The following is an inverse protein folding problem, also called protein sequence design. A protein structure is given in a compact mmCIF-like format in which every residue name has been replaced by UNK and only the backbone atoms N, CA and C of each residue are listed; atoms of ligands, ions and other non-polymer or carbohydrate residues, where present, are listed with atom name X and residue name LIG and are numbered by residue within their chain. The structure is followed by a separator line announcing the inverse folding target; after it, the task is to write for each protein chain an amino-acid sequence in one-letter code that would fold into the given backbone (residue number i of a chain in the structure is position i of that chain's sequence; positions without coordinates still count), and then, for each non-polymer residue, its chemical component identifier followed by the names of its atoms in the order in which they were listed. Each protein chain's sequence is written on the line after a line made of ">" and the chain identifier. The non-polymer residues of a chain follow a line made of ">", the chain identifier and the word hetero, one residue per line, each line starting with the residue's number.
data_IF_623836227628
#
_entry.id   IF_623836227628
#
_cell.length_a   1.000
_cell.length_b   1.000
_cell.length_c   1.000
_cell.angle_alpha   90.00
_cell.angle_beta   90.00
_cell.angle_gamma   90.00
#
_symmetry.space_group_name_H-M   'P 1'
#
loop_
_entity.id
_entity.type
_entity.pdbx_description
1 polymer ?
#
# COMPACT_ATOMS: atom_id res chain seq x y z
N UNK A 1 -0.82 -5.60 -8.95
CA UNK A 1 -0.63 -5.49 -7.45
C UNK A 1 -1.00 -5.32 -6.31
N UNK A 2 -2.35 -4.66 -6.79
CA UNK A 2 -3.09 -4.26 -5.34
C UNK A 2 -3.88 -5.19 -5.07
N UNK A 3 -4.52 -6.49 -5.70
CA UNK A 3 -5.10 -7.11 -5.06
C UNK A 3 -4.59 -8.45 -4.09
N UNK A 4 -3.17 -8.68 -5.09
CA UNK A 4 -2.23 -9.55 -4.81
C UNK A 4 -1.92 -9.15 -3.33
N UNK A 5 -1.87 -8.00 -2.99
CA UNK A 5 -1.03 -8.18 -1.49
C UNK A 5 -1.74 -7.32 -0.67
N UNK A 6 -3.62 -7.17 -1.09
CA UNK A 6 -4.37 -6.87 0.01
C UNK A 6 -4.77 -8.28 0.81
N UNK A 7 -4.94 -9.32 0.37
CA UNK A 7 -4.82 -11.05 0.72
C UNK A 7 -3.93 -10.89 1.84
N UNK A 8 -2.63 -10.69 1.44
CA UNK A 8 -1.21 -10.68 2.03
C UNK A 8 -1.35 -10.02 3.30
N UNK A 9 -1.79 -8.79 3.31
CA UNK A 9 -2.38 -7.63 4.34
C UNK A 9 -3.21 -8.14 5.13
N UNK A 10 -4.31 -8.69 4.58
CA UNK A 10 -5.62 -9.43 5.76
C UNK A 10 -4.87 -10.42 6.47
N UNK A 11 -4.24 -11.44 5.66
CA UNK A 11 -3.76 -12.66 6.06
C UNK A 11 -2.16 -12.40 7.23
N UNK A 12 -1.44 -10.96 7.21
CA UNK A 12 -0.76 -10.87 8.17
C UNK A 12 -1.03 -10.30 9.01
N UNK A 13 -2.15 -9.62 9.13
CA UNK A 13 -2.56 -8.58 10.15
C UNK A 13 -3.21 -9.56 11.25
N UNK A 14 -3.98 -10.94 10.85
CA UNK A 14 -4.79 -11.95 11.21
C UNK A 14 -3.47 -12.82 12.26
N UNK A 15 -2.46 -12.75 11.50
CA UNK A 15 -1.66 -13.59 12.03
C UNK A 15 -0.92 -12.95 13.57
N UNK A 16 -1.30 -13.39 14.71
CA UNK A 16 -1.35 -12.70 16.36
C UNK A 16 0.34 -13.30 16.43
N UNK A 17 1.11 -13.55 16.18
CA UNK A 17 2.61 -13.96 16.16
C UNK A 17 3.38 -13.19 16.21
N UNK A 18 2.90 -11.79 14.51
CA UNK A 18 3.54 -10.95 14.36
C UNK A 18 3.11 -9.79 15.22
N UNK A 19 1.56 -9.51 15.80
CA UNK A 19 1.17 -8.31 16.65
C UNK A 19 1.24 -7.38 15.35
N UNK A 20 0.89 -7.07 14.69
CA UNK A 20 0.86 -6.13 13.58
C UNK A 20 -0.74 -5.38 13.71
N UNK A 21 -0.40 -3.95 13.75
CA UNK A 21 -1.00 -2.73 13.54
C UNK A 21 -1.13 -2.33 12.75
N UNK A 22 -2.78 -2.37 11.74
CA UNK A 22 -2.72 -1.71 10.26
C UNK A 22 -2.44 -0.21 10.86
N UNK A 23 -2.23 0.78 9.90
CA UNK A 23 -1.86 2.38 9.52
C UNK A 23 -3.10 2.89 8.61
N UNK A 24 -4.08 3.40 8.92
CA UNK A 24 -4.97 3.64 7.79
C UNK A 24 -5.37 4.95 6.86
N UNK A 25 -4.31 5.14 5.88
CA UNK A 25 -3.99 6.60 5.13
C UNK A 25 -5.35 7.09 4.99
N UNK A 26 -5.15 8.46 5.10
CA UNK A 26 -6.33 9.27 4.85
C UNK A 26 -6.38 9.73 2.99
N UNK A 27 -7.32 10.41 2.69
CA UNK A 27 -8.01 10.68 1.69
C UNK A 27 -9.20 11.45 1.14
N UNK A 28 -8.58 12.06 0.12
CA UNK A 28 -9.85 13.44 0.13
C UNK A 28 -10.86 13.11 -1.44
N UNK A 29 -10.80 11.37 -1.68
CA UNK A 29 -11.56 10.98 -2.29
C UNK A 29 -13.07 10.65 -1.59
N UNK A 30 -13.99 10.80 -2.54
CA UNK A 30 -15.38 10.66 -1.97
C UNK A 30 -15.35 8.51 -1.24
N UNK A 31 -16.31 8.55 -0.34
CA UNK A 31 -15.95 7.66 0.02
C UNK A 31 -17.17 6.13 -1.03
N UNK A 32 -16.68 5.29 -1.46
CA UNK A 32 -17.64 4.71 -2.30
C UNK A 32 -18.68 3.60 -1.48
N UNK A 33 -19.34 2.93 -2.57
CA UNK A 33 -20.02 1.73 -1.86
C UNK A 33 -19.77 0.86 -0.95
N UNK A 34 -19.92 0.36 -0.16
CA UNK A 34 -19.50 -0.56 0.83
C UNK A 34 -18.15 -0.41 1.70
N UNK A 35 -17.48 1.05 1.37
CA UNK A 35 -16.32 1.68 2.63
C UNK A 35 -16.85 2.03 3.66
N UNK A 36 -16.05 2.37 4.84
CA UNK A 36 -16.10 2.49 6.26
C UNK A 36 -15.22 3.52 6.69
N UNK A 37 -15.63 4.78 7.07
CA UNK A 37 -14.44 5.89 7.47
C UNK A 37 -13.68 5.30 8.96
N UNK A 38 -12.75 5.07 8.45
CA UNK A 38 -11.61 4.74 9.42
C UNK A 38 -11.78 2.95 9.22
N UNK A 39 -11.80 2.43 8.53
CA UNK A 39 -11.79 0.71 7.93
C UNK A 39 -10.54 1.02 6.98
N UNK A 40 -11.17 1.76 5.73
CA UNK A 40 -10.17 1.44 4.37
C UNK A 40 -9.29 2.89 4.27
N UNK A 41 -10.09 3.70 4.80
CA UNK A 41 -9.28 5.43 4.84
C UNK A 41 -9.34 6.05 5.96
N UNK A 42 -9.09 6.89 6.43
CA UNK A 42 -10.21 8.35 6.95
C UNK A 42 -10.29 9.82 5.27
N UNK A 43 -11.14 9.05 5.60
CA UNK A 43 -12.53 10.50 4.30
C UNK A 43 -11.81 11.76 5.27
N UNK A 44 -11.50 12.57 4.64
CA UNK A 44 -11.38 13.95 4.91
C UNK A 44 -11.61 14.75 3.33
N UNK A 45 -11.96 16.31 4.25
CA UNK A 45 -11.96 17.51 2.94
C UNK A 45 -10.29 17.95 2.49
N UNK A 46 -10.58 18.71 1.57
CA UNK A 46 -9.31 19.93 1.42
C UNK A 46 -9.39 20.98 2.71
N UNK A 47 -9.74 21.07 3.14
CA UNK A 47 -9.51 21.83 4.61
C UNK A 47 -9.16 21.15 5.50
N UNK A 48 -9.48 20.03 5.76
CA UNK A 48 -8.27 19.05 7.03
C UNK A 48 -7.47 18.77 6.24
N UNK A 49 -7.19 18.37 5.46
CA UNK A 49 -5.88 18.19 5.18
C UNK A 49 -4.93 19.35 4.83
N UNK A 50 -5.29 20.69 4.79
CA UNK A 50 -5.02 22.00 4.85
C UNK A 50 -4.62 22.58 6.27
N UNK A 51 -5.30 22.00 7.12
CA UNK A 51 -5.19 22.01 8.23
C UNK A 51 -3.98 20.85 8.73
N UNK A 52 -4.21 19.67 8.44
CA UNK A 52 -3.26 18.73 9.13
C UNK A 52 -1.33 19.38 8.62
N UNK A 53 -1.50 19.75 7.45
CA UNK A 53 0.05 20.73 6.48
C UNK A 53 0.55 21.42 7.12
N UNK A 54 -0.56 22.26 7.39
CA UNK A 54 0.01 23.17 8.44
C UNK A 54 0.41 23.18 9.86
N UNK A 55 0.43 21.98 10.13
CA UNK A 55 0.66 21.39 11.60
C UNK A 55 1.70 20.34 11.47
N UNK A 56 2.27 19.99 10.61
CA UNK A 56 3.63 19.73 10.03
C UNK A 56 2.97 17.94 10.42
N UNK A 57 1.51 17.50 10.15
CA UNK A 57 1.31 16.67 10.79
C UNK A 57 0.80 15.67 9.56
N UNK A 58 0.90 16.30 8.17
CA UNK A 58 1.15 14.93 7.01
C UNK A 58 3.04 14.34 6.75
N UNK A 59 3.15 13.36 7.07
CA UNK A 59 4.36 12.48 6.45
C UNK A 59 4.34 12.29 5.12
N UNK A 60 3.61 11.48 4.38
CA UNK A 60 3.24 11.80 2.69
C UNK A 60 2.36 12.18 2.23
N UNK A 61 2.21 12.88 1.12
CA UNK A 61 1.21 13.13 0.22
C UNK A 61 1.29 12.73 -1.47
N UNK A 62 0.46 12.00 -1.63
CA UNK A 62 0.15 11.73 -3.46
C UNK A 62 -0.72 12.39 -4.07
N UNK A 63 -1.25 12.76 -5.22
CA UNK A 63 -2.02 13.70 -6.01
C UNK A 63 -2.51 12.69 -6.98
N UNK A 64 -3.21 12.21 -7.50
CA UNK A 64 -3.40 11.76 -8.55
C UNK A 64 -4.89 12.35 -9.62
N UNK A 65 -4.39 12.55 -10.64
CA UNK A 65 -5.86 13.09 -11.63
C UNK A 65 -6.86 12.26 -12.02
N UNK A 66 -8.21 12.40 -11.82
CA UNK A 66 -9.11 12.01 -12.28
C UNK A 66 -9.75 12.23 -12.71
N UNK A 67 -11.26 11.87 -13.20
CA UNK A 67 -12.25 12.20 -14.47
C UNK A 67 -13.12 12.91 -13.23
N UNK A 68 -13.10 12.70 -12.43
CA UNK A 68 -14.09 13.33 -11.03
C UNK A 68 -13.12 14.39 -10.17
N UNK A 69 -12.07 14.78 -10.41
CA UNK A 69 -11.00 15.79 -10.09
C UNK A 69 -9.52 15.05 -9.51
N UNK A 70 -9.36 16.34 -8.51
CA UNK A 70 -7.82 15.31 -7.85
C UNK A 70 -8.18 14.79 -6.87
N UNK A 71 -7.90 13.42 -6.46
CA UNK A 71 -7.87 12.43 -5.85
C UNK A 71 -6.50 12.44 -4.79
N UNK A 72 -6.40 13.20 -3.29
CA UNK A 72 -5.32 13.00 -2.57
C UNK A 72 -5.22 11.95 -1.09
N UNK A 73 -4.15 11.07 -1.54
CA UNK A 73 -3.91 9.94 -0.28
C UNK A 73 -2.15 10.48 0.66
N UNK A 74 -2.72 10.41 1.67
CA UNK A 74 -1.50 11.08 2.64
C UNK A 74 -1.96 10.26 3.87
N UNK A 75 -0.59 9.76 4.24
CA UNK A 75 -0.54 9.18 5.79
C UNK A 75 -0.20 10.25 6.79
N UNK A 76 -0.51 9.88 7.66
CA UNK A 76 -0.26 11.17 8.79
C UNK A 76 0.18 10.63 10.00
N UNK A 77 0.47 11.57 10.82
CA UNK A 77 1.17 11.53 11.97
C UNK A 77 0.52 11.67 13.30
N UNK A 78 -0.73 10.45 13.36
CA UNK A 78 -1.29 11.12 13.92
C UNK A 78 -1.64 9.57 15.58
N UNK A 79 -3.00 9.76 15.98
CA UNK A 79 -2.90 8.71 17.13
C UNK A 79 -2.65 7.42 16.81
N UNK A 80 -2.65 7.09 15.50
CA UNK A 80 -2.31 5.78 15.24
C UNK A 80 -0.61 4.91 15.54
N UNK A 81 0.20 6.17 15.05
CA UNK A 81 1.40 5.47 15.73
C UNK A 81 1.97 6.31 17.02
N UNK A 82 1.66 6.19 17.94
CA UNK A 82 2.18 6.27 19.26
C UNK A 82 3.21 5.70 19.80
N UNK A 83 3.10 4.34 19.53
CA UNK A 83 4.18 3.26 20.29
C UNK A 83 5.14 2.67 19.38
N UNK A 84 6.31 3.57 18.84
CA UNK A 84 7.42 3.34 18.09
C UNK A 84 7.82 1.68 18.53
N UNK A 85 7.21 1.25 19.58
CA UNK A 85 7.67 -0.48 19.63
C UNK A 85 7.07 -1.21 19.02
N UNK A 86 5.81 -0.86 19.04
CA UNK A 86 4.24 -1.51 18.41
C UNK A 86 5.48 -1.69 16.68
N UNK A 87 4.94 -2.65 16.04
CA UNK A 87 5.09 -2.66 14.37
C UNK A 87 3.56 -2.92 14.10
N UNK A 88 3.80 -2.04 12.83
CA UNK A 88 2.98 -1.46 11.92
C UNK A 88 3.01 -2.20 11.19
N UNK A 89 1.54 -2.47 10.02
CA UNK A 89 1.71 -2.49 8.37
C UNK A 89 1.18 -1.45 7.77
N UNK A 90 1.51 -1.13 6.79
CA UNK A 90 0.66 -0.53 5.34
C UNK A 90 0.93 -1.11 4.25
N UNK A 91 0.35 -0.70 3.21
CA UNK A 91 0.38 -0.88 1.62
C UNK A 91 0.37 0.60 1.54
N UNK A 92 1.46 0.60 0.14
CA UNK A 92 2.32 2.18 0.28
C UNK A 92 3.05 1.96 -1.67
N UNK A 93 2.92 2.95 -2.21
CA UNK A 93 4.21 2.84 -3.52
C UNK A 93 5.21 3.26 -3.05
N UNK A 94 6.18 2.82 -3.94
CA UNK A 94 7.58 3.14 -3.86
C UNK A 94 7.86 4.88 -3.43
N UNK A 95 7.06 5.69 -3.99
CA UNK A 95 7.20 6.80 -3.25
C UNK A 95 6.57 7.04 -1.84
N UNK A 96 5.33 6.87 -1.37
CA UNK A 96 5.31 6.53 -0.27
C UNK A 96 6.49 5.66 0.86
N UNK A 97 7.29 4.70 0.45
CA UNK A 97 7.87 3.84 1.42
C UNK A 97 8.74 5.04 1.62
N UNK A 98 9.41 5.64 0.60
CA UNK A 98 10.90 6.65 0.29
C UNK A 98 10.44 7.81 1.42
N UNK A 99 9.18 8.29 1.70
CA UNK A 99 8.31 9.29 2.80
C UNK A 99 8.99 8.86 3.87
N UNK A 100 7.86 7.72 3.93
CA UNK A 100 8.20 7.08 5.28
C UNK A 100 9.34 6.97 6.17
N UNK A 101 10.72 6.10 4.85
CA UNK A 101 11.67 5.73 5.58
C UNK A 101 12.49 6.84 5.98
N UNK A 102 12.53 8.17 5.69
CA UNK A 102 12.58 9.51 5.54
C UNK A 102 12.50 9.97 7.10
N UNK A 103 10.89 9.74 7.37
CA UNK A 103 10.40 10.81 8.21
C UNK A 103 10.71 9.84 9.71
N UNK A 104 10.79 7.84 9.37
CA UNK A 104 10.75 7.52 10.36
C UNK A 104 12.32 6.62 10.55
N UNK A 105 13.07 6.42 9.83
CA UNK A 105 14.55 6.14 9.84
C UNK A 105 14.45 4.88 8.66
N UNK A 106 15.25 4.69 8.10
CA UNK A 106 15.42 3.39 7.44
C UNK A 106 15.57 2.42 7.92
N UNK A 107 15.97 2.13 9.34
CA UNK A 107 15.84 0.91 10.15
C UNK A 107 14.77 0.96 10.54
N UNK A 108 13.70 1.67 10.48
CA UNK A 108 12.30 1.10 11.43
C UNK A 108 11.30 1.33 10.27
N UNK A 109 12.08 1.18 8.68
CA UNK A 109 11.03 1.22 7.79
C UNK A 109 11.71 0.04 6.95
N UNK A 110 10.93 -1.27 6.83
CA UNK A 110 11.16 -2.45 6.04
C UNK A 110 9.87 -2.76 5.17
N UNK A 111 10.60 -2.80 3.41
CA UNK A 111 10.01 -3.13 2.84
C UNK A 111 9.94 -4.67 2.34
N UNK A 112 8.45 -5.09 2.44
CA UNK A 112 7.69 -6.50 1.81
C UNK A 112 7.42 -6.13 0.28
N UNK A 113 8.34 -6.14 -0.73
CA UNK A 113 8.11 -6.29 -1.60
C UNK A 113 7.30 -7.71 -2.72
N UNK A 114 5.87 -7.38 -3.32
CA UNK A 114 5.53 -9.01 -3.39
C UNK A 114 5.61 -8.90 -4.82
N UNK A 115 6.18 -9.86 -5.66
CA UNK A 115 6.82 -9.97 -7.02
C UNK A 115 5.99 -10.97 -7.77
N UNK A 116 5.40 -10.46 -8.72
CA UNK A 116 4.35 -11.42 -9.54
C UNK A 116 4.85 -11.44 -10.99
N UNK A 117 5.12 -12.49 -11.69
CA UNK A 117 5.66 -12.71 -13.00
C UNK A 117 4.19 -11.41 -14.21
N UNK A 118 4.50 -10.69 -14.85
CA UNK A 118 3.57 -9.81 -15.89
C UNK A 118 2.44 -10.64 -16.38
N UNK A 119 2.44 -11.61 -16.86
CA UNK A 119 1.52 -12.52 -17.48
C UNK A 119 0.76 -13.08 -16.56
N UNK A 120 0.87 -13.47 -15.56
CA UNK A 120 0.39 -13.91 -14.41
C UNK A 120 -0.64 -12.79 -13.92
N UNK A 121 0.16 -11.69 -13.52
CA UNK A 121 -0.04 -10.30 -13.04
C UNK A 121 -1.70 -10.36 -14.26
N UNK A 122 -1.33 -9.84 -15.81
CA UNK A 122 -2.15 -9.42 -16.55
C UNK A 122 -3.53 -10.75 -17.06
N UNK A 123 -2.94 -11.71 -16.44
CA UNK A 123 -4.01 -12.93 -16.86
C UNK A 123 -5.28 -12.45 -15.51
N UNK A 124 -4.45 -12.64 -13.86
CA UNK A 124 -5.47 -12.25 -12.96
C UNK A 124 -5.58 -10.98 -12.69
N UNK A 125 -5.82 -10.03 -13.77
CA UNK A 125 -6.40 -8.72 -14.01
C UNK A 125 -7.51 -9.03 -14.91
N UNK A 126 -7.06 -9.58 -16.63
CA UNK A 126 -8.84 -9.93 -17.13
C UNK A 126 -9.40 -10.65 -16.48
N UNK A 127 -8.89 -11.74 -15.79
CA UNK A 127 -9.98 -12.61 -14.95
C UNK A 127 -10.91 -11.64 -14.07
N UNK A 128 -10.04 -11.04 -13.11
CA UNK A 128 -11.30 -10.03 -12.90
C UNK A 128 -12.27 -8.89 -13.14
N UNK A 129 -11.31 -8.51 -13.95
CA UNK A 129 -12.32 -7.68 -15.18
C UNK A 129 -13.30 -7.84 -15.73
N UNK A 130 -13.15 -9.16 -16.18
CA UNK A 130 -14.66 -10.40 -16.59
C UNK A 130 -15.54 -10.86 -15.85
N UNK A 131 -15.19 -10.59 -14.61
CA UNK A 131 -16.12 -10.72 -13.35
C UNK A 131 -17.35 -9.51 -13.38
N UNK A 132 -16.57 -8.38 -13.69
CA UNK A 132 -17.31 -7.43 -12.99
C UNK A 132 -18.72 -6.83 -13.37
N UNK A 133 -19.85 -6.21 -13.53
CA UNK A 133 -21.33 -5.86 -14.43
C UNK A 133 -20.85 -5.06 -16.06
N UNK A 134 -19.92 -4.42 -15.67
CA UNK A 134 -19.42 -3.51 -16.57
C UNK A 134 -17.95 -3.56 -16.55
N UNK A 135 -17.50 -4.51 -17.35
CA UNK A 135 -15.80 -4.59 -17.79
C UNK A 135 -14.93 -3.02 -18.30
N UNK A 136 -14.33 -3.01 -17.92
CA UNK A 136 -13.59 -1.45 -17.98
C UNK A 136 -11.95 -1.69 -18.71
N UNK A 137 -11.87 -2.96 -19.75
CA UNK A 137 -10.41 -2.71 -20.17
C UNK A 137 -9.19 -1.68 -20.54
N UNK A 138 -9.95 -1.16 -21.08
CA UNK A 138 -9.00 0.20 -21.17
C UNK A 138 -8.22 1.12 -19.66
N UNK A 139 -9.16 1.17 -18.65
CA UNK A 139 -8.86 1.63 -17.80
C UNK A 139 -7.57 0.58 -17.11
N UNK A 140 -8.12 -0.69 -17.17
CA UNK A 140 -7.49 -2.25 -16.69
C UNK A 140 -5.75 -2.15 -17.05
N UNK A 141 -6.34 -2.25 -18.72
CA UNK A 141 -4.61 -1.82 -19.20
C UNK A 141 -3.84 -0.79 -18.86
N UNK A 142 -4.14 0.72 -18.07
CA UNK A 142 -3.95 1.95 -18.47
C UNK A 142 -3.02 1.62 -16.91
N UNK A 143 -3.94 1.12 -16.03
CA UNK A 143 -3.47 0.87 -14.34
C UNK A 143 -2.43 -0.39 -14.41
N UNK A 144 -1.76 -1.46 -15.55
CA UNK A 144 -1.63 -2.20 -15.33
C UNK A 144 0.17 -1.45 -15.90
N UNK A 145 0.10 -0.84 -16.94
CA UNK A 145 1.32 -0.23 -17.47
C UNK A 145 1.69 1.10 -16.41
N UNK A 146 0.22 1.85 -15.73
CA UNK A 146 1.45 2.67 -14.67
C UNK A 146 1.94 1.80 -13.52
N UNK A 147 1.50 0.69 -12.89
CA UNK A 147 2.05 -0.14 -12.16
C UNK A 147 3.57 -0.88 -12.11
N UNK A 148 3.77 -1.24 -13.99
CA UNK A 148 4.80 -1.41 -14.44
C UNK A 148 5.59 -0.29 -14.30
N UNK A 149 5.43 0.82 -14.82
CA UNK A 149 6.50 2.30 -14.61
C UNK A 149 6.76 2.11 -13.20
N UNK A 150 6.11 2.02 -12.27
CA UNK A 150 6.29 2.89 -11.14
C UNK A 150 7.06 1.76 -9.66
N UNK A 151 6.72 0.92 -10.46
CA UNK A 151 7.68 -0.42 -9.78
C UNK A 151 8.92 -1.18 -10.73
N UNK A 152 9.27 -0.42 -11.80
CA UNK A 152 10.69 -0.98 -12.27
C UNK A 152 11.71 -1.23 -11.63
N UNK A 153 12.52 -1.69 -12.68
CA UNK A 153 13.52 -2.60 -12.01
C UNK A 153 14.33 -1.58 -11.30
N UNK A 154 15.07 -0.13 -11.85
CA UNK A 154 15.72 1.10 -11.67
C UNK A 154 14.84 1.92 -10.84
N UNK A 155 13.53 2.13 -10.31
CA UNK A 155 13.13 2.81 -9.22
C UNK A 155 13.23 1.79 -8.17
N UNK A 156 12.86 -0.15 -8.22
CA UNK A 156 12.97 -0.61 -7.16
C UNK A 156 15.09 -0.16 -6.45
N UNK A 157 15.76 -0.66 -7.19
CA UNK A 157 16.75 0.15 -6.97
C UNK A 157 17.59 0.96 -6.18
N UNK A 158 16.80 1.80 -6.90
CA UNK A 158 16.91 3.66 -6.02
C UNK A 158 16.02 3.58 -4.53
N UNK A 159 14.87 2.92 -4.58
CA UNK A 159 14.36 2.67 -3.16
C UNK A 159 15.30 1.96 -2.24
N UNK A 160 16.00 1.40 -2.82
CA UNK A 160 16.69 -0.55 -2.30
C UNK A 160 16.01 -1.37 -1.64
N UNK A 161 15.29 -1.74 -2.58
CA UNK A 161 14.41 -3.05 -2.40
C UNK A 161 14.75 -4.08 -2.43
N UNK A 162 16.04 -4.83 -1.48
CA UNK A 162 16.60 -6.31 -2.61
C UNK A 162 16.05 -7.05 -2.11
N UNK A 163 14.94 -7.07 -0.72
CA UNK A 163 14.23 -8.36 -0.78
C UNK A 163 13.13 -8.44 -1.26
N UNK A 164 12.60 -9.63 -2.29
CA UNK A 164 11.39 -9.83 -2.99
C UNK A 164 10.64 -10.89 -3.07
N UNK A 165 9.42 -10.90 -2.48
CA UNK A 165 8.48 -12.46 -1.84
C UNK A 165 8.00 -12.76 -3.72
N UNK A 166 8.38 -13.82 -4.01
CA UNK A 166 7.39 -14.23 -4.95
C UNK A 166 6.12 -14.76 -4.89
N UNK A 167 5.25 -14.46 -5.62
CA UNK A 167 3.39 -14.76 -5.60
C UNK A 167 3.03 -16.10 -6.11
N UNK A 168 3.77 -16.74 -6.20
CA UNK A 168 3.31 -17.85 -7.02
C UNK A 168 2.33 -18.95 -6.32
N UNK A 169 2.94 -19.56 -5.11
CA UNK A 169 2.32 -20.04 -3.83
C UNK A 169 1.61 -19.27 -2.90
N UNK A 170 0.45 -19.11 -2.75
CA UNK A 170 0.12 -18.74 -1.63
C UNK A 170 0.37 -18.76 -0.03
N UNK A 171 0.50 -19.85 0.67
CA UNK A 171 0.90 -20.37 1.91
C UNK A 171 2.36 -20.47 1.53
N UNK A 172 3.00 -20.79 0.90
CA UNK A 172 4.84 -20.11 1.06
C UNK A 172 4.84 -18.97 1.11
N UNK A 173 4.44 -18.36 0.15
CA UNK A 173 4.83 -16.66 0.26
C UNK A 173 4.13 -15.99 1.28
N UNK A 174 3.62 -16.45 2.36
CA UNK A 174 2.81 -16.31 3.50
C UNK A 174 4.05 -16.41 4.53
N UNK A 175 4.26 -17.96 4.56
CA UNK A 175 5.29 -18.05 5.28
C UNK A 175 6.76 -17.63 5.17
N UNK A 176 7.47 -16.74 4.05
CA UNK A 176 8.21 -16.38 3.80
C UNK A 176 8.23 -15.32 4.29
N UNK A 177 6.99 -14.91 3.80
CA UNK A 177 6.83 -12.96 4.96
C UNK A 177 7.08 -13.30 6.01
N UNK A 178 6.35 -13.86 6.92
CA UNK A 178 6.21 -14.33 7.98
C UNK A 178 7.58 -14.62 8.80
N UNK A 179 8.49 -15.74 8.22
CA UNK A 179 9.81 -15.76 9.05
C UNK A 179 10.46 -14.53 8.77
N UNK A 180 10.39 -13.55 7.42
CA UNK A 180 11.58 -12.52 7.18
C UNK A 180 10.90 -11.37 8.32
N UNK A 181 9.48 -11.13 8.65
CA UNK A 181 9.21 -10.16 10.01
C UNK A 181 9.73 -10.75 11.08
N UNK A 182 9.19 -11.45 11.03
CA UNK A 182 10.12 -12.10 12.50
C UNK A 182 12.03 -11.87 12.56
N UNK A 183 12.43 -11.97 11.89
CA UNK A 183 13.99 -11.91 11.72
C UNK A 183 14.18 -10.50 11.79
N UNK A 184 13.48 -9.71 11.64
CA UNK A 184 13.66 -7.69 11.55
C UNK A 184 13.63 -7.63 13.08
N UNK A 185 13.04 -8.42 13.74
CA UNK A 185 12.17 -8.01 15.40
C UNK A 185 13.81 -8.56 16.53
N UNK A 186 14.65 -9.35 16.01
CA UNK A 186 16.13 -9.76 16.63
C UNK A 186 17.18 -8.90 16.04
#
# INVERSE_FOLDING_TARGET
>A
RQMCIRDRYKMLLEDGALSLKKIIPYTTRPMRRGETDGVEYYFCGEKELADLLKRGKVIELRAYDTVQGVWKYFTVDDHQIQDLRQNYLLIGTLEAYGKLRDYFGKERVVPIYIEVEDGIRLERAIGRERQQREPHYEEMCRRFLADAADFSEEKLLDAQITVRFANDDLKQTEENIRDYILSQND
#
